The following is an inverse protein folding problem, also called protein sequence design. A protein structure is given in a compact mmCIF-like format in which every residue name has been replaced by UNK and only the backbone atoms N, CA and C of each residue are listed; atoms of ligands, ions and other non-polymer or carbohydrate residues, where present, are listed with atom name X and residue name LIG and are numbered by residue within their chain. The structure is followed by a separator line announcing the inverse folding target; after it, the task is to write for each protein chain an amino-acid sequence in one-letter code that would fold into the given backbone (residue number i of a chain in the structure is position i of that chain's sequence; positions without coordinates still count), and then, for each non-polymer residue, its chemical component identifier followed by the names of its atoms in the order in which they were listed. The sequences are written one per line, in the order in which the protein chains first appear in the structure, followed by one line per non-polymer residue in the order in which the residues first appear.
data_IF_629073711626
#
_entry.id   IF_629073711626
#
_cell.length_a   1.000
_cell.length_b   1.000
_cell.length_c   1.000
_cell.angle_alpha   90.00
_cell.angle_beta   90.00
_cell.angle_gamma   90.00
#
_symmetry.space_group_name_H-M   'P 1'
#
loop_
_entity.id
_entity.type
_entity.pdbx_description
1 polymer ?
#
# COMPACT_ATOMS: atom_id res chain seq x y z
N UNK A 1 -22.08 11.45 -8.20
CA UNK A 1 -22.70 10.69 -7.07
C UNK A 1 -21.91 9.49 -6.53
N UNK A 2 -21.73 8.42 -7.15
CA UNK A 2 -20.99 6.90 -6.98
C UNK A 2 -19.63 7.30 -7.12
N UNK A 3 -18.97 8.24 -8.42
CA UNK A 3 -17.09 8.19 -8.30
C UNK A 3 -16.70 9.19 -7.65
N UNK A 4 -17.23 10.54 -7.02
CA UNK A 4 -16.95 11.04 -6.19
C UNK A 4 -16.90 10.51 -4.96
N UNK A 5 -17.89 9.67 -4.15
CA UNK A 5 -17.74 8.90 -3.23
C UNK A 5 -16.24 7.99 -3.10
N UNK A 6 -15.82 7.89 -4.61
CA UNK A 6 -14.82 6.38 -4.78
C UNK A 6 -13.43 7.62 -4.73
N UNK A 7 -13.18 8.55 -5.12
CA UNK A 7 -12.13 9.08 -5.44
C UNK A 7 -12.15 9.72 -3.68
N UNK A 8 -13.29 10.10 -2.87
CA UNK A 8 -13.31 10.38 -1.36
C UNK A 8 -12.65 9.21 -0.74
N UNK A 9 -12.77 7.81 -0.88
CA UNK A 9 -12.22 6.88 -0.44
C UNK A 9 -10.66 6.35 -0.72
N UNK A 10 -10.56 6.58 -1.80
CA UNK A 10 -9.09 6.78 -2.45
C UNK A 10 -8.50 7.47 -1.70
N UNK A 11 -8.77 9.00 -1.57
CA UNK A 11 -8.17 9.82 -0.63
C UNK A 11 -7.81 9.57 0.38
N UNK A 12 -8.91 9.06 1.10
CA UNK A 12 -8.93 8.28 2.44
C UNK A 12 -7.94 7.49 2.82
N UNK A 13 -8.14 6.49 1.73
CA UNK A 13 -6.91 5.18 1.90
C UNK A 13 -5.52 5.85 1.83
N UNK A 14 -5.32 6.53 0.74
CA UNK A 14 -3.86 7.63 0.00
C UNK A 14 -3.03 7.97 1.86
N UNK A 15 -3.95 8.89 2.48
CA UNK A 15 -3.77 9.03 3.23
C UNK A 15 -3.54 8.07 4.74
N UNK A 16 -4.44 7.15 4.63
CA UNK A 16 -4.00 5.65 5.50
C UNK A 16 -2.44 5.53 5.30
N UNK A 17 -2.72 5.11 3.73
CA UNK A 17 -1.09 4.40 3.67
C UNK A 17 0.38 5.38 3.88
N UNK A 18 0.15 6.35 3.66
CA UNK A 18 1.01 7.71 3.83
C UNK A 18 1.14 7.75 5.52
N UNK A 19 0.16 7.29 6.64
CA UNK A 19 0.73 6.96 7.71
C UNK A 19 1.44 5.75 7.93
N UNK A 20 1.04 4.72 7.00
CA UNK A 20 1.89 3.40 7.35
C UNK A 20 2.94 3.74 6.94
N UNK A 21 3.60 4.65 6.35
CA UNK A 21 4.53 4.56 5.64
C UNK A 21 5.24 5.68 6.60
N UNK A 22 4.91 6.48 7.45
CA UNK A 22 5.11 7.04 8.70
C UNK A 22 5.77 6.46 9.76
N UNK A 23 5.14 5.52 9.56
CA UNK A 23 5.62 3.87 10.93
C UNK A 23 6.96 3.40 10.81
N UNK A 24 7.66 4.04 9.90
CA UNK A 24 8.85 2.85 8.73
C UNK A 24 9.73 3.05 10.35
N UNK A 25 10.54 1.98 10.52
CA UNK A 25 11.51 1.51 11.47
C UNK A 25 12.61 0.28 10.75
N UNK A 26 13.71 0.25 11.24
CA UNK A 26 14.44 -0.44 10.47
C UNK A 26 14.97 -1.22 11.23
N UNK A 27 15.36 -2.65 11.00
CA UNK A 27 15.43 -3.97 12.14
C UNK A 27 17.14 -3.63 12.42
N UNK A 28 17.84 -3.50 13.74
CA UNK A 28 19.16 -3.45 14.00
C UNK A 28 19.78 -4.22 13.61
N UNK A 29 21.29 -3.96 12.86
CA UNK A 29 22.12 -4.84 11.94
C UNK A 29 22.41 -6.26 12.91
N UNK A 30 22.30 -6.24 14.10
CA UNK A 30 22.66 -7.74 15.06
C UNK A 30 22.01 -8.65 14.82
N UNK A 31 20.45 -8.49 14.30
CA UNK A 31 20.17 -9.81 13.74
C UNK A 31 20.05 -10.81 12.50
N UNK A 32 21.02 -9.43 11.85
CA UNK A 32 21.31 -9.57 10.26
C UNK A 32 22.74 -10.58 10.05
N UNK A 33 22.27 -11.53 10.89
CA UNK A 33 24.00 -12.53 10.86
C UNK A 33 24.12 -13.88 9.56
N UNK A 34 22.92 -14.28 8.91
CA UNK A 34 23.02 -15.22 8.33
C UNK A 34 22.03 -14.91 7.03
N UNK A 35 21.81 -13.67 6.74
CA UNK A 35 21.30 -13.66 5.10
C UNK A 35 22.17 -12.40 4.67
N UNK A 36 22.84 -12.88 3.69
CA UNK A 36 23.66 -11.62 3.02
C UNK A 36 22.71 -10.62 1.74
N UNK A 37 22.55 -9.96 2.78
CA UNK A 37 21.54 -8.85 1.83
C UNK A 37 22.04 -7.45 2.44
N UNK A 38 23.46 -6.83 2.41
CA UNK A 38 23.20 -5.50 3.11
C UNK A 38 22.25 -4.39 2.47
N UNK A 39 20.86 -4.18 2.62
CA UNK A 39 20.70 -3.14 2.55
C UNK A 39 19.16 -3.46 4.05
N UNK A 40 19.74 -2.84 4.79
CA UNK A 40 18.33 -3.17 5.63
C UNK A 40 16.94 -2.82 5.43
N UNK A 41 16.25 -3.96 5.74
CA UNK A 41 15.00 -4.21 5.31
C UNK A 41 14.33 -3.68 6.10
N UNK A 42 13.53 -2.30 5.45
CA UNK A 42 12.94 -1.03 6.28
C UNK A 42 11.44 -2.24 6.24
N UNK A 43 10.72 -1.74 7.90
CA UNK A 43 9.47 -1.91 7.91
C UNK A 43 8.58 -1.33 8.25
N UNK A 44 7.59 -1.33 8.25
CA UNK A 44 6.04 -0.41 8.61
C UNK A 44 5.41 -1.34 9.73
N UNK A 45 4.30 -0.53 10.28
CA UNK A 45 3.80 -1.01 11.57
C UNK A 45 2.94 -2.19 10.61
N UNK A 46 2.63 -3.53 11.23
CA UNK A 46 2.03 -4.76 10.93
C UNK A 46 0.96 -4.40 10.94
N UNK A 47 0.39 -4.00 12.22
CA UNK A 47 -1.32 -3.82 12.22
C UNK A 47 -2.21 -2.59 11.15
N UNK A 48 -1.06 -1.75 11.32
CA UNK A 48 -1.44 -0.79 10.55
C UNK A 48 -1.81 -0.81 8.74
N UNK A 49 -0.74 -1.66 8.25
CA UNK A 49 -0.47 -1.61 7.20
C UNK A 49 -1.36 -2.74 6.58
N UNK A 50 -1.99 -4.04 7.52
CA UNK A 50 -2.77 -5.05 7.15
C UNK A 50 -4.24 -4.75 7.06
N UNK A 51 -4.69 -3.60 8.16
CA UNK A 51 -5.87 -2.60 8.02
C UNK A 51 -5.65 -1.52 6.52
N UNK A 52 -5.27 -1.11 6.86
CA UNK A 52 -4.91 -0.26 5.29
C UNK A 52 -4.88 -1.02 4.03
N UNK A 53 -4.05 -2.21 4.07
CA UNK A 53 -4.38 -3.27 2.81
C UNK A 53 -5.42 -3.81 2.68
N UNK A 54 -6.12 -3.87 3.46
CA UNK A 54 -7.29 -5.15 3.89
C UNK A 54 -8.25 -3.62 3.08
N UNK A 55 -8.70 -2.86 3.31
CA UNK A 55 -9.55 -1.89 3.08
C UNK A 55 -9.56 -1.11 1.50
N UNK A 56 -7.97 -0.85 1.37
CA UNK A 56 -7.63 -1.12 -0.26
C UNK A 56 -8.38 -1.76 -1.14
N UNK A 57 -7.76 -3.17 -0.78
CA UNK A 57 -8.22 -4.77 -1.53
C UNK A 57 -9.91 -4.62 -1.78
N UNK A 58 -10.43 -4.44 -0.73
CA UNK A 58 -11.95 -4.08 -0.59
C UNK A 58 -12.41 -2.77 -1.63
N UNK A 59 -12.05 -1.88 -1.71
CA UNK A 59 -12.18 -0.78 -2.52
C UNK A 59 -11.75 -1.27 -3.82
N UNK A 60 -10.56 -1.38 -4.18
CA UNK A 60 -10.19 -2.35 -5.47
C UNK A 60 -10.94 -2.90 -6.29
N UNK A 61 -11.17 -4.18 -5.57
CA UNK A 61 -12.18 -5.26 -6.33
C UNK A 61 -13.73 -4.69 -6.76
N UNK A 62 -14.08 -3.49 -5.92
CA UNK A 62 -15.33 -3.35 -6.06
C UNK A 62 -15.12 -2.12 -7.55
N UNK A 63 -14.16 -1.95 -7.97
CA UNK A 63 -13.99 -1.44 -9.23
C UNK A 63 -14.22 -2.77 -10.42
N UNK A 64 -14.48 -1.65 -11.47
CA UNK A 64 -14.59 -2.76 -12.80
C UNK A 64 -13.76 -3.69 -12.94
N UNK A 65 -13.96 -5.10 -13.35
CA UNK A 65 -12.88 -6.37 -13.40
C UNK A 65 -12.15 -5.88 -13.96
N UNK A 66 -12.00 -4.77 -15.11
CA UNK A 66 -11.37 -4.90 -16.03
C UNK A 66 -9.97 -3.74 -15.61
N UNK A 67 -10.15 -3.40 -14.34
CA UNK A 67 -8.72 -2.30 -13.46
C UNK A 67 -7.78 -3.14 -13.26
N UNK A 68 -6.77 -3.09 -13.96
CA UNK A 68 -5.45 -3.33 -13.66
C UNK A 68 -5.36 -3.16 -12.16
N UNK A 69 -5.75 -2.24 -11.20
CA UNK A 69 -5.17 -1.95 -9.84
C UNK A 69 -5.03 -3.14 -8.86
N UNK A 70 -6.43 -3.71 -9.14
CA UNK A 70 -6.29 -4.59 -7.64
C UNK A 70 -4.94 -5.61 -8.01
N UNK A 71 -5.31 -6.11 -9.69
CA UNK A 71 -4.15 -7.26 -9.27
C UNK A 71 -2.74 -6.64 -9.24
N UNK A 72 -2.12 -5.43 -9.71
CA UNK A 72 -1.02 -5.09 -9.25
C UNK A 72 -0.49 -4.17 -7.90
N UNK A 73 -1.71 -4.25 -6.86
CA UNK A 73 -1.50 -4.01 -5.61
C UNK A 73 -1.63 -5.74 -5.10
N UNK A 74 -2.58 -6.42 -5.65
CA UNK A 74 -2.09 -7.50 -5.12
C UNK A 74 -0.54 -8.42 -5.49
N UNK A 75 0.00 -7.73 -6.44
CA UNK A 75 1.44 -8.52 -6.78
C UNK A 75 2.65 -7.56 -6.05
N UNK A 76 2.57 -6.67 -5.35
CA UNK A 76 3.41 -5.70 -5.06
C UNK A 76 3.45 -5.59 -3.52
N UNK A 77 2.11 -5.41 -3.13
CA UNK A 77 1.81 -4.46 -1.67
C UNK A 77 1.22 -6.20 -0.59
N UNK A 78 2.52 -6.71 -0.32
CA UNK A 78 2.16 -8.06 -0.10
C UNK A 78 2.41 -8.74 1.75
N UNK A 79 3.35 -7.79 1.40
CA UNK A 79 4.19 -7.55 3.20
C UNK A 79 4.38 -6.27 3.77
N UNK A 80 4.68 -6.54 5.08
CA UNK A 80 4.40 -5.33 5.90
C UNK A 80 6.07 -4.66 5.60
N UNK A 81 6.75 -4.37 4.72
CA UNK A 81 7.80 -3.76 4.30
C UNK A 81 7.74 -2.03 3.89
N UNK A 82 8.57 -1.30 4.02
CA UNK A 82 8.40 -0.20 3.51
C UNK A 82 8.52 0.05 2.26
N UNK A 83 9.05 -0.54 1.42
CA UNK A 83 8.85 -1.12 -0.10
C UNK A 83 7.14 -1.08 -0.76
N UNK A 84 6.78 -2.25 -0.10
CA UNK A 84 5.48 -2.76 -0.32
C UNK A 84 4.52 -1.75 -0.40
N UNK A 85 4.38 -1.13 1.26
CA UNK A 85 3.63 -0.34 1.75
C UNK A 85 3.43 1.48 0.67
N UNK A 86 5.14 1.46 0.27
CA UNK A 86 4.98 2.68 -1.16
C UNK A 86 4.84 2.35 -2.14
N UNK A 87 4.68 1.06 -3.17
CA UNK A 87 3.93 0.41 -3.98
C UNK A 87 2.89 0.52 -4.03
N UNK A 88 2.21 0.29 -2.71
CA UNK A 88 0.86 0.14 -2.49
C UNK A 88 0.28 1.74 -2.79
N UNK A 89 0.68 2.32 -2.31
CA UNK A 89 0.63 3.76 -1.95
C UNK A 89 0.26 4.47 -3.54
N UNK A 90 1.41 4.50 -4.05
CA UNK A 90 1.71 4.84 -5.40
C UNK A 90 0.38 4.21 -6.48
N UNK A 91 0.27 2.82 -6.64
CA UNK A 91 -1.08 2.33 -7.06
C UNK A 91 -2.43 2.99 -6.72
N UNK A 92 -2.53 3.44 -6.16
CA UNK A 92 -4.11 3.89 -4.97
C UNK A 92 -4.04 5.22 -5.64
N UNK A 93 -2.85 5.79 -5.74
CA UNK A 93 -2.82 7.51 -6.84
C UNK A 93 -3.02 7.21 -7.99
N UNK A 94 -2.24 6.23 -8.86
CA UNK A 94 -2.54 6.08 -10.64
C UNK A 94 -4.06 5.59 -10.20
N UNK A 95 -4.66 4.74 -9.49
CA UNK A 95 -5.76 4.35 -10.02
C UNK A 95 -6.87 5.95 -9.49
N UNK A 96 -6.41 7.04 -8.63
CA UNK A 96 -7.41 7.80 -8.31
C UNK A 96 -6.77 9.00 -9.60
N UNK A 97 -5.77 9.26 -10.06
CA UNK A 97 -5.71 9.70 -11.17
C UNK A 97 -6.55 9.61 -12.53
N UNK A 98 -6.36 8.22 -12.56
CA UNK A 98 -7.42 7.76 -14.09
C UNK A 98 -8.85 7.59 -13.95
N UNK A 99 -9.29 8.11 -12.15
CA UNK A 99 -10.59 8.18 -12.29
C UNK A 99 -11.29 9.48 -12.51
N UNK A 100 -9.86 10.28 -12.10
CA UNK A 100 -10.40 12.11 -11.87
C UNK A 100 -10.59 12.57 -13.26
N UNK A 101 -9.70 12.00 -14.52
CA UNK A 101 -9.45 12.07 -15.71
C UNK A 101 -9.93 13.80 -16.30
#
# INVERSE_FOLDING_TARGET
MAIDKILERLDSLIIMGEKVLSTRYSTPPEVIMELTIADGVDYVDDVLFRQWRTSSLALLNALPSECVYCREFEAYCKHSSYSDAKEGVAILRAAKEDIEG
#
